data_IF_452585468359
#
_entry.id   IF_452585468359
#
_cell.length_a   1.000
_cell.length_b   1.000
_cell.length_c   1.000
_cell.angle_alpha   90.00
_cell.angle_beta   90.00
_cell.angle_gamma   90.00
#
_symmetry.space_group_name_H-M   'P 1'
#
loop_
_entity.id
_entity.type
_entity.pdbx_description
1 polymer ?
#
# COMPACT_ATOMS: atom_id res chain seq x y z
N UNK A 1 -8.80 -14.94 2.08
CA UNK A 1 -8.94 -14.75 0.68
C UNK A 1 -7.59 -14.66 -0.07
N UNK A 2 -7.76 -15.40 -1.13
CA UNK A 2 -6.24 -15.72 -2.40
C UNK A 2 -6.69 -14.60 -3.45
N UNK A 3 -7.71 -14.29 -4.22
CA UNK A 3 -7.59 -13.59 -4.87
C UNK A 3 -9.06 -12.45 -5.17
N UNK A 4 -9.26 -11.85 -5.86
CA UNK A 4 -10.32 -10.97 -5.87
C UNK A 4 -10.79 -11.35 -7.75
N UNK A 5 -11.52 -11.30 -8.15
CA UNK A 5 -12.07 -11.57 -9.51
C UNK A 5 -13.58 -10.12 -9.58
N UNK A 6 -14.18 -9.84 -10.73
CA UNK A 6 -15.06 -9.28 -10.85
C UNK A 6 -16.39 -9.32 -9.90
N UNK A 7 -16.68 -10.28 -9.50
CA UNK A 7 -18.03 -10.61 -8.94
C UNK A 7 -18.02 -12.45 -8.15
N UNK A 8 -16.75 -12.90 -8.12
CA UNK A 8 -16.00 -14.10 -7.43
C UNK A 8 -15.02 -13.59 -6.63
N UNK A 9 -14.27 -14.35 -5.60
CA UNK A 9 -14.07 -13.84 -4.54
C UNK A 9 -12.96 -15.31 -4.52
N UNK A 10 -11.51 -15.70 -4.89
CA UNK A 10 -11.25 -17.12 -4.60
C UNK A 10 -10.94 -17.24 -2.73
N UNK A 11 -11.22 -17.94 -2.54
CA UNK A 11 -11.11 -18.59 -0.70
C UNK A 11 -10.17 -19.98 -0.76
N UNK A 12 -9.24 -19.63 0.43
CA UNK A 12 -8.99 -20.86 0.69
C UNK A 12 -9.21 -21.36 2.10
N UNK A 13 -9.74 -22.50 2.21
CA UNK A 13 -10.30 -23.05 3.12
C UNK A 13 -9.77 -24.84 2.69
N UNK A 14 -9.19 -25.03 4.50
CA UNK A 14 -8.27 -26.18 4.76
C UNK A 14 -7.28 -26.56 3.49
N UNK A 15 -6.38 -25.62 2.97
CA UNK A 15 -6.12 -25.97 1.56
C UNK A 15 -6.44 -26.06 0.57
N UNK A 16 -7.88 -25.95 0.43
CA UNK A 16 -8.81 -26.09 -0.87
C UNK A 16 -9.34 -24.69 -1.72
N UNK A 17 -9.17 -24.51 -2.92
CA UNK A 17 -9.43 -23.29 -3.48
C UNK A 17 -10.82 -23.74 -3.20
N UNK A 18 -11.88 -22.24 -3.13
CA UNK A 18 -13.18 -22.63 -2.84
C UNK A 18 -13.95 -21.14 -3.71
N UNK A 19 -14.74 -20.89 -4.37
CA UNK A 19 -15.26 -19.62 -4.63
C UNK A 19 -16.42 -19.13 -3.76
N UNK A 20 -16.50 -17.83 -3.35
CA UNK A 20 -17.52 -17.33 -2.96
C UNK A 20 -17.94 -15.67 -3.37
N UNK A 21 -19.00 -15.63 -3.12
CA UNK A 21 -19.94 -14.42 -3.57
C UNK A 21 -20.62 -13.69 -2.76
N UNK A 22 -20.67 -12.30 -2.72
CA UNK A 22 -21.34 -11.31 -1.77
C UNK A 22 -22.83 -11.13 -2.35
N UNK A 23 -23.67 -10.97 -1.13
CA UNK A 23 -25.34 -10.54 -1.29
C UNK A 23 -24.78 -8.80 -1.50
N UNK A 24 -25.02 -8.83 -3.03
CA UNK A 24 -24.44 -7.48 -3.20
C UNK A 24 -25.45 -5.91 -2.74
N UNK A 25 -26.82 -6.65 -2.22
CA UNK A 25 -27.52 -5.47 -1.84
C UNK A 25 -26.93 -5.27 -0.46
N UNK A 26 -27.31 -5.96 0.21
CA UNK A 26 -26.82 -6.05 1.67
C UNK A 26 -25.40 -5.43 2.38
N UNK A 27 -24.60 -5.90 0.90
CA UNK A 27 -23.12 -5.53 1.01
C UNK A 27 -23.48 -3.54 0.90
N UNK A 28 -23.69 -3.25 -0.31
CA UNK A 28 -24.04 -1.71 -0.17
C UNK A 28 -24.67 -0.50 0.86
N UNK A 29 -25.38 -1.31 1.72
CA UNK A 29 -26.35 -0.91 3.11
C UNK A 29 -25.91 -0.93 3.79
N UNK A 30 -24.68 -2.21 4.06
CA UNK A 30 -23.77 -1.81 5.37
C UNK A 30 -22.59 -0.40 5.04
N UNK A 31 -22.48 -0.12 4.43
CA UNK A 31 -21.40 0.99 3.81
C UNK A 31 -20.32 0.56 3.73
N UNK A 32 -19.98 -0.91 4.37
CA UNK A 32 -18.65 -1.56 4.55
C UNK A 32 -17.58 -1.43 3.10
N UNK A 33 -16.45 -1.46 3.23
CA UNK A 33 -15.52 -1.67 1.70
C UNK A 33 -15.66 -2.96 1.78
N UNK A 34 -15.64 -3.29 0.42
CA UNK A 34 -15.68 -4.82 -0.22
C UNK A 34 -14.66 -5.24 0.06
N UNK A 35 -14.72 -6.54 0.45
CA UNK A 35 -13.48 -7.87 0.68
C UNK A 35 -12.61 -7.82 -0.28
N UNK A 36 -11.37 -7.75 0.41
CA UNK A 36 -9.88 -7.73 -0.57
C UNK A 36 -9.41 -9.06 -0.78
N UNK A 37 -8.31 -8.60 -1.23
CA UNK A 37 -6.91 -9.91 -0.70
C UNK A 37 -6.30 -9.98 0.61
N UNK A 38 -6.34 -11.26 1.23
CA UNK A 38 -5.97 -11.05 2.82
C UNK A 38 -6.92 -10.88 3.88
N UNK A 39 -8.03 -10.51 3.36
CA UNK A 39 -9.14 -10.73 4.11
C UNK A 39 -9.77 -12.08 4.80
N UNK A 40 -10.28 -11.90 5.90
CA UNK A 40 -11.03 -12.95 6.47
C UNK A 40 -12.19 -13.36 6.58
N UNK A 41 -13.01 -13.69 6.05
CA UNK A 41 -14.20 -14.31 6.06
C UNK A 41 -15.24 -15.62 6.36
N UNK A 42 -16.01 -15.18 7.05
CA UNK A 42 -17.26 -16.00 7.57
C UNK A 42 -18.10 -16.92 6.11
N UNK A 43 -18.33 -17.55 5.53
CA UNK A 43 -19.01 -18.63 4.52
C UNK A 43 -20.16 -19.34 5.08
N UNK A 44 -21.02 -19.48 4.63
CA UNK A 44 -22.41 -19.74 4.84
C UNK A 44 -21.87 -21.05 2.65
N UNK A 45 -21.56 -22.05 3.36
CA UNK A 45 -21.09 -23.42 1.74
C UNK A 45 -22.83 -23.29 0.85
N UNK A 46 -22.68 -23.39 -0.06
CA UNK A 46 -23.70 -23.54 -0.86
C UNK A 46 -23.35 -24.94 -1.98
N UNK A 47 -24.35 -26.18 -1.88
CA UNK A 47 -23.80 -26.79 -2.43
C UNK A 47 -24.05 -27.28 -4.28
N UNK A 48 -24.79 -25.96 -4.62
CA UNK A 48 -24.81 -25.92 -6.01
C UNK A 48 -24.13 -24.48 -7.04
N UNK A 49 -23.11 -24.19 -5.91
CA UNK A 49 -22.33 -22.99 -6.46
C UNK A 49 -21.77 -22.47 -5.59
N UNK A 50 -21.13 -20.83 -6.03
CA UNK A 50 -20.35 -20.52 -5.00
C UNK A 50 -21.15 -20.29 -3.45
N UNK A 51 -20.19 -20.61 -2.50
CA UNK A 51 -20.47 -20.32 -1.09
C UNK A 51 -20.95 -18.63 -0.82
N UNK A 52 -22.41 -18.20 0.34
CA UNK A 52 -22.35 -16.83 0.63
C UNK A 52 -21.12 -16.40 1.50
N UNK A 53 -20.49 -15.49 0.89
CA UNK A 53 -19.96 -14.94 2.48
C UNK A 53 -20.81 -13.49 2.69
N UNK A 54 -20.64 -13.60 4.23
CA UNK A 54 -21.35 -13.63 5.17
C UNK A 54 -20.98 -12.29 6.54
N UNK A 55 -19.57 -12.80 6.89
CA UNK A 55 -19.09 -11.64 7.51
C UNK A 55 -17.55 -11.29 7.59
N UNK A 56 -16.98 -9.73 7.12
CA UNK A 56 -16.11 -9.87 6.89
C UNK A 56 -15.24 -9.59 8.25
N UNK A 57 -14.33 -10.44 9.04
CA UNK A 57 -13.44 -10.21 10.28
C UNK A 57 -12.64 -8.82 9.94
N UNK A 58 -12.62 -8.39 11.22
CA UNK A 58 -11.94 -7.11 11.60
C UNK A 58 -10.37 -7.19 11.17
N UNK A 59 -10.43 -5.95 10.19
CA UNK A 59 -8.95 -5.84 9.35
C UNK A 59 -7.93 -5.26 10.64
N UNK A 60 -6.82 -6.34 10.60
CA UNK A 60 -5.46 -5.90 11.51
C UNK A 60 -4.80 -4.53 10.46
N UNK A 61 -4.67 -4.67 9.29
CA UNK A 61 -4.07 -3.49 8.53
C UNK A 61 -4.79 -3.73 7.17
N UNK A 62 -4.42 -2.47 6.80
CA UNK A 62 -5.19 -2.18 5.45
C UNK A 62 -4.58 -1.07 4.51
N UNK A 63 -4.64 -1.47 3.16
CA UNK A 63 -4.04 -0.63 2.71
C UNK A 63 -5.44 -0.37 1.64
N UNK A 64 -5.60 0.98 1.48
CA UNK A 64 -6.96 1.66 0.77
C UNK A 64 -6.80 2.26 -0.58
N UNK A 65 -7.65 2.40 -1.42
CA UNK A 65 -7.03 3.36 -2.36
C UNK A 65 -8.18 4.28 -2.66
N UNK A 66 -8.21 5.68 -3.14
CA UNK A 66 -9.57 6.68 -3.24
C UNK A 66 -9.46 6.60 -4.89
N UNK A 67 -10.49 6.47 -5.96
CA UNK A 67 -10.56 6.55 -7.05
C UNK A 67 -10.36 8.36 -7.26
N UNK A 68 -9.88 8.57 -7.38
CA UNK A 68 -9.92 10.71 -6.99
C UNK A 68 -10.47 11.02 -8.07
N UNK A 69 -11.01 10.70 -9.04
CA UNK A 69 -11.88 11.03 -10.01
C UNK A 69 -13.58 10.11 -10.31
N UNK A 70 -13.53 8.81 -9.59
CA UNK A 70 -14.05 7.90 -9.35
C UNK A 70 -15.96 7.78 -9.35
N UNK A 71 -16.84 7.03 -9.56
CA UNK A 71 -18.10 6.80 -8.61
C UNK A 71 -17.43 6.03 -7.54
N UNK A 72 -16.45 5.43 -7.48
CA UNK A 72 -16.50 4.06 -6.83
C UNK A 72 -15.89 4.55 -4.92
N UNK A 73 -15.15 5.58 -4.83
CA UNK A 73 -15.40 6.10 -3.41
C UNK A 73 -14.07 5.61 -3.26
N UNK A 74 -13.89 4.86 -1.53
CA UNK A 74 -12.75 4.56 -1.15
C UNK A 74 -12.97 2.91 -1.17
N UNK A 75 -11.56 2.43 -2.01
CA UNK A 75 -11.42 0.79 -2.16
C UNK A 75 -10.36 0.15 -1.18
N UNK A 76 -10.85 -1.12 -0.89
CA UNK A 76 -9.77 -1.67 -0.05
C UNK A 76 -8.85 -2.89 -1.17
N UNK A 77 -7.62 -2.56 -0.98
CA UNK A 77 -6.63 -2.49 -1.91
C UNK A 77 -5.82 -4.50 -1.72
N UNK A 78 -5.21 -4.03 -0.01
CA UNK A 78 -4.92 -5.16 0.64
C UNK A 78 -5.30 -5.19 2.29
N UNK A 79 -5.25 -6.52 2.68
CA UNK A 79 -5.55 -6.63 4.26
C UNK A 79 -4.92 -7.71 4.70
N UNK A 80 -4.22 -7.08 6.29
CA UNK A 80 -4.05 -8.49 7.18
C UNK A 80 -2.47 -9.01 6.31
N UNK A 81 -1.82 -7.88 6.71
CA UNK A 81 -0.59 -8.29 6.09
C UNK A 81 0.39 -7.23 7.53
N UNK A 82 1.07 -8.49 8.00
CA UNK A 82 2.22 -7.97 8.85
C UNK A 82 3.31 -6.78 8.74
N UNK A 83 4.11 -7.04 7.43
CA UNK A 83 4.78 -6.36 6.89
C UNK A 83 4.52 -6.22 5.36
N UNK A 84 5.08 -4.79 5.01
CA UNK A 84 5.39 -4.33 3.57
C UNK A 84 6.96 -4.03 3.45
N UNK A 85 7.09 -5.09 2.22
CA UNK A 85 8.46 -4.77 1.55
C UNK A 85 7.90 -3.58 0.54
N UNK A 86 9.03 -2.60 0.81
CA UNK A 86 9.75 -1.61 0.21
C UNK A 86 10.50 -1.48 -0.87
N UNK A 87 10.20 -2.21 -2.09
CA UNK A 87 10.74 -2.66 -3.08
C UNK A 87 11.63 -1.37 -4.02
N UNK A 88 12.78 -0.63 -3.94
CA UNK A 88 13.84 0.06 -4.72
C UNK A 88 14.78 -0.74 -5.62
N UNK A 89 15.23 -0.13 -6.03
CA UNK A 89 16.53 -0.78 -6.93
C UNK A 89 18.32 0.00 -6.71
N UNK A 90 18.81 -0.70 -6.43
CA UNK A 90 20.36 -0.36 -6.41
C UNK A 90 20.78 0.64 -8.02
N UNK A 91 19.80 1.40 -8.24
CA UNK A 91 20.25 1.55 -9.76
C UNK A 91 20.10 3.30 -9.89
N UNK A 92 19.49 4.02 -11.27
CA UNK A 92 18.89 5.32 -11.29
C UNK A 92 17.77 5.08 -11.16
N UNK A 93 17.37 4.74 -10.44
CA UNK A 93 15.31 4.66 -9.81
C UNK A 93 15.90 4.64 -8.61
N UNK A 94 16.69 4.74 -8.17
CA UNK A 94 16.46 5.07 -6.13
C UNK A 94 16.48 6.72 -6.14
N UNK A 95 15.32 6.27 -5.38
CA UNK A 95 15.20 7.67 -5.10
C UNK A 95 13.87 7.80 -3.34
N UNK A 96 15.02 8.67 -2.73
CA UNK A 96 14.71 8.73 -1.28
C UNK A 96 12.97 9.25 -1.01
N UNK A 97 12.77 9.95 -1.62
CA UNK A 97 11.15 10.41 -1.55
C UNK A 97 10.48 9.62 -2.01
N UNK A 98 10.50 9.13 -2.63
CA UNK A 98 9.76 7.63 -3.12
C UNK A 98 9.70 6.19 -1.80
N UNK A 99 10.87 6.40 -1.02
CA UNK A 99 10.76 5.73 -0.17
C UNK A 99 9.88 6.44 1.00
N UNK A 100 10.45 7.79 1.27
CA UNK A 100 9.70 8.08 2.19
C UNK A 100 8.27 8.12 1.76
N UNK A 101 7.61 8.06 0.61
CA UNK A 101 5.95 8.23 0.21
C UNK A 101 5.50 6.79 0.74
N UNK A 102 6.14 5.83 0.73
CA UNK A 102 5.79 4.22 0.81
C UNK A 102 5.84 4.55 2.00
N UNK A 103 7.09 4.97 3.07
CA UNK A 103 7.10 4.74 4.51
C UNK A 103 5.36 5.10 5.02
N UNK A 104 5.33 6.66 4.93
CA UNK A 104 3.80 6.69 5.07
C UNK A 104 2.58 5.97 4.80
N UNK A 105 2.91 6.03 3.43
CA UNK A 105 1.62 4.80 3.16
C UNK A 105 1.80 3.69 4.08
N UNK A 106 2.80 3.15 4.67
CA UNK A 106 2.61 1.74 5.14
C UNK A 106 2.45 2.09 6.50
N UNK A 107 2.85 2.64 7.48
CA UNK A 107 2.72 3.65 8.62
C UNK A 107 1.22 3.53 8.69
N UNK A 108 0.66 4.57 7.64
CA UNK A 108 -0.68 4.67 8.23
C UNK A 108 -1.62 3.17 7.65
N UNK A 109 -1.21 1.87 7.20
CA UNK A 109 -1.74 1.08 6.63
C UNK A 109 -1.75 -0.03 8.30
N UNK A 110 -0.74 0.68 9.35
CA UNK A 110 -0.78 -0.58 10.51
C UNK A 110 0.37 -1.37 10.33
N UNK A 111 1.13 -1.36 9.01
CA UNK A 111 2.18 -2.96 9.05
C UNK A 111 3.62 -2.24 9.45
N UNK A 112 4.11 -3.41 9.29
CA UNK A 112 6.20 -2.82 9.81
C UNK A 112 6.42 -2.56 8.22
N UNK A 113 7.32 -1.61 7.89
CA UNK A 113 8.25 -1.10 7.00
C UNK A 113 9.41 -2.59 7.15
N UNK A 114 9.42 -2.52 6.10
CA UNK A 114 10.71 -2.98 5.69
C UNK A 114 11.15 -2.63 4.33
N UNK A 115 12.58 -1.47 3.88
CA UNK A 115 13.07 -1.67 2.60
C UNK A 115 13.87 -2.75 2.01
N UNK A 116 13.41 -2.82 0.99
CA UNK A 116 14.69 -3.76 0.26
C UNK A 116 15.43 -3.61 -0.67
N UNK A 117 16.01 -3.04 -1.01
CA UNK A 117 17.36 -2.51 -1.84
C UNK A 117 17.61 -3.59 -2.79
N UNK A 118 17.14 -3.84 -3.93
CA UNK A 118 17.05 -5.12 -5.07
C UNK A 118 18.39 -4.60 -6.10
N UNK A 119 18.63 -5.49 -6.79
CA UNK A 119 19.88 -5.47 -7.76
C UNK A 119 21.28 -5.28 -7.22
N UNK A 120 21.65 -5.59 -6.03
CA UNK A 120 22.81 -5.61 -4.98
C UNK A 120 24.12 -5.68 -5.52
N UNK A 121 23.48 -7.12 -6.73
CA UNK A 121 24.62 -7.68 -7.90
C UNK A 121 25.26 -6.16 -8.71
N UNK A 122 25.09 -5.66 -9.03
CA UNK A 122 24.86 -4.31 -10.04
C UNK A 122 25.50 -3.30 -9.20
N UNK A 123 25.36 -3.31 -7.92
CA UNK A 123 26.10 -2.30 -7.32
C UNK A 123 27.18 -2.36 -6.24
N UNK A 124 28.43 -1.56 -7.12
CA UNK A 124 29.43 -2.30 -6.35
C UNK A 124 29.56 -2.02 -5.10
N UNK A 125 29.12 -0.98 -4.02
CA UNK A 125 28.60 -0.78 -2.14
C UNK A 125 27.63 -0.39 -2.68
N UNK A 126 27.00 -0.78 -1.82
CA UNK A 126 24.95 -0.80 -1.27
C UNK A 126 25.27 0.20 -0.19
N UNK A 127 26.86 0.66 0.78
CA UNK A 127 26.37 0.53 1.93
C UNK A 127 25.43 2.24 2.41
N UNK A 128 26.43 3.01 1.02
CA UNK A 128 25.81 4.57 1.10
C UNK A 128 24.29 4.41 0.87
N UNK A 129 23.53 3.90 0.64
CA UNK A 129 21.95 3.56 0.29
C UNK A 129 21.72 2.90 1.94
N UNK A 130 22.19 2.20 1.68
CA UNK A 130 21.70 1.69 3.44
C UNK A 130 21.64 2.71 4.06
N UNK A 131 22.66 3.09 4.48
CA UNK A 131 22.94 4.83 5.62
C UNK A 131 21.86 5.48 4.90
N UNK A 132 21.57 6.33 3.86
CA UNK A 132 20.57 7.19 3.20
C UNK A 132 18.78 7.02 3.80
N UNK A 133 18.57 5.55 3.64
CA UNK A 133 17.37 5.01 3.53
C UNK A 133 17.48 4.84 5.39
N UNK A 134 18.40 4.24 6.35
CA UNK A 134 18.23 4.23 7.91
C UNK A 134 18.17 5.37 8.23
N UNK A 135 18.56 6.46 7.57
CA UNK A 135 18.38 7.97 8.58
C UNK A 135 16.81 8.58 8.42
N UNK A 136 16.31 8.20 7.52
CA UNK A 136 14.97 8.78 7.20
C UNK A 136 13.93 7.99 8.50
N UNK A 137 14.14 6.92 8.65
CA UNK A 137 13.09 6.82 10.52
C UNK A 137 14.32 5.71 10.94
N UNK A 138 14.31 6.20 12.63
CA UNK A 138 15.14 5.06 13.56
C UNK A 138 14.40 3.60 13.39
N UNK A 139 15.36 2.56 13.48
CA UNK A 139 15.07 1.52 13.16
C UNK A 139 14.55 1.19 12.19
N UNK A 140 14.36 1.27 11.22
CA UNK A 140 14.43 1.12 10.15
C UNK A 140 15.02 -0.14 9.18
N UNK A 141 14.50 -1.40 9.33
CA UNK A 141 14.79 -2.21 8.59
C UNK A 141 15.08 -2.03 7.05
N UNK A 142 16.39 -2.47 7.06
CA UNK A 142 17.02 -1.88 5.49
C UNK A 142 18.10 -3.21 4.95
N UNK A 143 17.57 -3.81 3.76
CA UNK A 143 18.10 -4.88 3.31
C UNK A 143 19.04 -4.78 1.87
N UNK A 144 19.88 -5.01 1.35
CA UNK A 144 20.23 -5.43 -0.17
C UNK A 144 20.09 -6.27 -0.26
N UNK A 145 19.47 -6.89 -1.56
CA UNK A 145 19.14 -8.64 -1.62
C UNK A 145 19.43 -8.12 -3.77
N UNK A 146 19.93 -9.40 -3.76
CA UNK A 146 20.21 -10.07 -5.31
C UNK A 146 19.09 -10.88 -5.24
N UNK A 147 18.29 -10.82 -6.12
CA UNK A 147 17.01 -12.11 -6.73
C UNK A 147 17.92 -12.99 -7.74
N UNK A 148 18.82 -12.51 -8.27
CA UNK A 148 19.54 -12.90 -9.38
C UNK A 148 20.07 -13.96 -8.91
N UNK A 149 21.00 -13.79 -7.83
CA UNK A 149 22.09 -14.34 -7.32
C UNK A 149 21.71 -14.77 -5.90
N UNK A 150 20.87 -14.94 -5.41
CA UNK A 150 20.19 -14.95 -4.06
C UNK A 150 20.73 -14.43 -2.82
N UNK A 151 21.39 -13.56 -2.94
CA UNK A 151 22.26 -12.88 -2.15
C UNK A 151 21.34 -12.27 -1.42
N UNK A 152 21.92 -12.51 0.52
CA UNK A 152 20.70 -11.17 0.85
C UNK A 152 19.29 -11.65 1.59
N UNK A 153 19.00 -12.84 0.74
CA UNK A 153 17.30 -13.00 0.80
C UNK A 153 17.30 -13.64 2.12
N UNK A 154 18.28 -14.26 2.54
CA UNK A 154 17.79 -15.23 4.41
C UNK A 154 17.51 -13.72 5.22
N UNK A 155 18.41 -12.67 4.76
CA UNK A 155 17.90 -11.85 6.13
C UNK A 155 16.50 -11.01 5.89
N UNK A 156 15.15 -11.65 4.75
CA UNK A 156 13.87 -11.49 4.90
C UNK A 156 13.48 -12.83 5.86
N UNK A 157 13.94 -13.96 5.98
CA UNK A 157 13.19 -14.89 7.03
C UNK A 157 12.73 -14.39 8.13
N UNK A 158 12.93 -13.33 8.82
CA UNK A 158 12.25 -13.18 9.94
C UNK A 158 10.41 -12.74 9.87
N UNK A 159 10.52 -11.95 8.15
CA UNK A 159 9.26 -11.59 7.73
C UNK A 159 8.37 -12.32 7.41
N UNK A 160 8.82 -13.29 7.21
CA UNK A 160 8.43 -15.03 5.91
C UNK A 160 8.22 -16.00 6.51
N UNK A 161 8.08 -16.17 8.24
CA UNK A 161 7.63 -16.84 8.77
C UNK A 161 6.16 -17.52 8.49
N UNK A 162 6.29 -19.03 8.91
CA UNK A 162 5.10 -19.50 8.42
C UNK A 162 3.34 -18.83 9.16
N UNK A 163 2.75 -18.37 8.49
CA UNK A 163 1.61 -17.96 8.51
C UNK A 163 1.60 -16.19 8.59
N UNK A 164 2.85 -15.81 8.59
CA UNK A 164 3.08 -14.41 8.46
C UNK A 164 2.44 -13.89 6.52
N UNK A 165 2.14 -12.48 6.66
CA UNK A 165 1.76 -12.26 5.82
C UNK A 165 2.91 -10.72 5.16
N UNK A 166 3.44 -11.02 3.86
CA UNK A 166 4.05 -9.91 3.90
C UNK A 166 3.50 -9.52 1.95
N UNK A 167 2.96 -7.56 1.78
CA UNK A 167 3.00 -6.95 0.83
C UNK A 167 3.55 -6.62 0.32
N UNK A 168 4.16 -6.54 -0.92
CA UNK A 168 5.60 -5.72 -1.85
C UNK A 168 4.40 -4.02 -2.39
N UNK A 169 5.33 -3.40 -2.18
CA UNK A 169 5.25 -1.88 -2.64
C UNK A 169 6.74 -1.48 -3.27
N UNK A 170 6.20 -0.94 -4.47
CA UNK A 170 7.34 -0.20 -5.34
C UNK A 170 7.15 -0.11 -6.27
N UNK A 171 7.82 0.85 -7.40
CA UNK A 171 7.51 1.12 -8.50
C UNK A 171 7.78 -0.01 -9.61
N UNK A 172 7.62 0.31 -11.18
CA UNK A 172 7.98 -0.90 -12.12
C UNK A 172 9.17 -0.98 -12.54
N UNK A 173 9.54 -2.13 -12.80
CA UNK A 173 10.84 -2.34 -12.77
C UNK A 173 11.71 -2.45 -11.84
N UNK A 174 11.51 -2.17 -10.90
CA UNK A 174 12.72 -2.43 -9.53
C UNK A 174 12.45 -3.47 -8.90
N UNK A 175 12.33 -4.65 -9.73
CA UNK A 175 12.44 -6.15 -9.50
C UNK A 175 11.37 -7.08 -8.40
N UNK A 176 10.28 -6.47 -8.54
CA UNK A 176 9.56 -7.03 -7.22
C UNK A 176 8.97 -8.45 -7.63
N UNK A 177 8.52 -8.63 -8.90
CA UNK A 177 8.45 -10.40 -9.90
C UNK A 177 9.63 -10.84 -9.66
N UNK A 178 10.84 -10.21 -10.00
CA UNK A 178 12.04 -11.22 -9.70
C UNK A 178 11.98 -11.70 -8.33
N UNK A 179 11.86 -10.57 -7.34
CA UNK A 179 11.97 -11.02 -6.09
C UNK A 179 11.07 -11.95 -5.55
N UNK A 180 9.66 -11.84 -6.24
CA UNK A 180 8.56 -13.04 -5.74
C UNK A 180 8.92 -14.74 -6.32
N UNK A 181 9.55 -14.28 -7.78
CA UNK A 181 10.20 -15.95 -7.95
C UNK A 181 10.88 -15.95 -7.15
N UNK A 182 12.11 -15.76 -6.85
CA UNK A 182 13.18 -15.91 -5.74
C UNK A 182 12.65 -16.90 -4.66
N UNK A 183 11.58 -15.55 -3.81
CA UNK A 183 11.19 -16.48 -2.87
C UNK A 183 10.28 -17.49 -3.06
N UNK A 184 9.26 -17.33 -3.98
CA UNK A 184 9.00 -18.86 -4.29
C UNK A 184 9.64 -20.12 -4.85
N UNK A 185 11.20 -19.84 -5.04
CA UNK A 185 11.89 -20.72 -5.58
C UNK A 185 11.48 -21.50 -7.09
N UNK A 186 10.61 -20.69 -7.81
CA UNK A 186 10.21 -21.54 -9.08
C UNK A 186 9.49 -19.85 -10.30
N UNK A 187 10.22 -19.85 -11.31
CA UNK A 187 9.36 -19.06 -12.05
C UNK A 187 7.61 -18.82 -11.71
N UNK A 188 7.01 -18.41 -11.21
CA UNK A 188 5.69 -18.57 -10.83
C UNK A 188 5.24 -16.91 -11.50
N UNK A 189 5.81 -15.81 -12.02
CA UNK A 189 5.82 -14.77 -12.39
C UNK A 189 6.83 -14.63 -13.57
N UNK A 190 5.95 -13.87 -14.46
CA UNK A 190 6.76 -13.20 -15.74
C UNK A 190 7.67 -12.18 -15.99
N UNK A 191 9.01 -12.29 -16.11
CA UNK A 191 9.47 -11.27 -15.54
C UNK A 191 10.06 -10.41 -16.74
N UNK A 192 9.23 -10.25 -18.18
CA UNK A 192 9.31 -9.87 -19.44
C UNK A 192 10.11 -7.84 -18.55
N UNK A 193 10.74 -7.92 -19.53
CA UNK A 193 11.27 -6.54 -19.57
C UNK A 193 9.98 -5.71 -20.28
N UNK A 194 9.92 -3.83 -19.28
CA UNK A 194 9.05 -3.23 -19.97
C UNK A 194 8.36 -3.43 -21.01
N UNK A 195 6.92 -3.96 -21.47
CA UNK A 195 6.51 -3.77 -22.75
C UNK A 195 5.89 -2.64 -23.15
N UNK A 196 7.32 -1.66 -23.60
CA UNK A 196 6.60 -0.41 -24.83
C UNK A 196 5.91 -1.43 -25.60
N UNK A 197 4.29 -0.97 -26.34
CA UNK A 197 4.13 -1.76 -27.51
C UNK A 197 2.87 -3.07 -26.83
N UNK A 198 1.85 -2.58 -26.43
CA UNK A 198 0.86 -3.87 -26.92
C UNK A 198 -0.42 -3.30 -26.79
N UNK A 199 -0.63 -2.70 -27.77
CA UNK A 199 -2.27 -2.17 -28.19
C UNK A 199 -3.13 -3.15 -28.72
N UNK A 200 -2.88 -4.14 -28.71
CA UNK A 200 -3.71 -5.23 -28.76
C UNK A 200 -4.08 -6.32 -27.43
N UNK A 201 -5.10 -6.21 -26.85
CA UNK A 201 -6.09 -6.79 -25.82
C UNK A 201 -5.48 -7.79 -25.64
N UNK A 202 -4.55 -8.11 -24.49
CA UNK A 202 -4.56 -9.59 -23.89
C UNK A 202 -3.87 -9.24 -22.42
N UNK A 203 -4.98 -9.09 -21.54
CA UNK A 203 -4.58 -8.84 -20.42
C UNK A 203 -3.86 -9.42 -19.51
N UNK A 204 -2.28 -9.67 -19.05
CA UNK A 204 -1.89 -10.29 -18.73
C UNK A 204 -1.91 -9.94 -17.48
N UNK A 205 -2.55 -10.60 -16.45
CA UNK A 205 -2.52 -10.71 -14.74
C UNK A 205 -2.77 -9.59 -14.36
N UNK A 206 -4.11 -8.66 -14.41
CA UNK A 206 -4.54 -8.15 -13.53
C UNK A 206 -5.16 -7.99 -12.61
N UNK A 207 -4.72 -9.39 -11.50
CA UNK A 207 -5.89 -10.32 -10.47
C UNK A 207 -4.64 -9.71 -9.21
N UNK A 208 -5.25 -9.26 -8.14
CA UNK A 208 -4.81 -9.25 -6.98
C UNK A 208 -4.73 -10.66 -6.44
N UNK A 209 -3.43 -11.06 -6.08
CA UNK A 209 -2.89 -12.34 -5.53
C UNK A 209 -2.35 -12.45 -4.21
N UNK A 210 -3.00 -13.32 -3.51
CA UNK A 210 -2.14 -13.95 -2.43
C UNK A 210 -1.61 -15.27 -2.86
N UNK A 211 -0.23 -15.13 -2.78
CA UNK A 211 1.08 -16.28 -2.68
C UNK A 211 1.10 -17.00 -1.71
N UNK A 212 1.06 -18.07 -1.65
CA UNK A 212 1.91 -18.95 -0.74
C UNK A 212 3.28 -19.23 -0.84
N UNK A 213 4.21 -18.91 0.17
CA UNK A 213 5.53 -19.14 -0.34
C UNK A 213 5.82 -20.81 0.05
N UNK A 214 6.89 -21.43 -0.13
CA UNK A 214 7.23 -22.53 0.48
C UNK A 214 7.78 -22.97 1.87
N UNK A 215 7.78 -22.13 2.56
CA UNK A 215 7.73 -21.54 4.05
C UNK A 215 6.78 -21.57 4.45
N UNK A 216 5.72 -21.80 4.09
CA UNK A 216 4.03 -21.77 4.66
C UNK A 216 3.74 -19.69 5.15
N UNK A 217 4.82 -18.96 4.71
CA UNK A 217 4.17 -17.27 4.12
C UNK A 217 3.76 -17.26 3.53
N UNK A 218 3.02 -16.06 3.37
CA UNK A 218 2.06 -15.68 2.26
C UNK A 218 2.90 -14.10 1.84
N UNK A 219 2.37 -14.15 0.61
CA UNK A 219 3.14 -12.75 -0.52
C UNK A 219 1.99 -12.54 -0.77
N UNK A 220 1.57 -11.12 -0.74
CA UNK A 220 0.58 -10.28 -1.48
C UNK A 220 1.31 -9.48 -2.37
N UNK A 221 0.99 -9.70 -3.71
CA UNK A 221 1.49 -8.77 -4.83
C UNK A 221 0.33 -8.54 -5.93
N UNK A 222 0.30 -7.17 -5.71
CA UNK A 222 -0.82 -6.42 -6.33
C UNK A 222 -0.16 -5.48 -7.13
N UNK A 223 -0.88 -5.73 -8.68
CA UNK A 223 -0.67 -4.82 -9.82
C UNK A 223 -1.89 -3.53 -9.59
N UNK A 224 -0.81 -2.38 -9.92
CA UNK A 224 -1.50 -1.32 -9.08
C UNK A 224 -1.63 -0.71 -7.84
N UNK A 225 -0.70 -1.55 -6.73
CA UNK A 225 -0.54 -0.70 -5.66
C UNK A 225 0.98 0.54 -5.97
N UNK A 226 1.25 0.61 -7.29
CA UNK A 226 2.11 1.60 -7.86
C UNK A 226 1.41 2.84 -8.13
N UNK A 227 0.17 2.95 -8.05
CA UNK A 227 -1.09 4.20 -7.74
C UNK A 227 -1.61 4.24 -6.78
N UNK A 228 -1.36 3.52 -5.39
CA UNK A 228 -1.85 3.96 -4.29
C UNK A 228 -1.76 5.47 -4.03
N UNK A 229 -2.49 6.29 -3.98
CA UNK A 229 -1.97 8.00 -3.29
C UNK A 229 -2.15 7.63 -2.35
N UNK A 230 -1.58 8.89 -1.37
CA UNK A 230 -1.41 9.35 -0.51
C UNK A 230 -2.39 9.64 0.23
N UNK A 231 -3.90 9.00 1.29
CA UNK A 231 -4.80 9.48 1.11
C UNK A 231 -5.08 9.21 2.57
N UNK A 232 -5.40 10.11 3.09
CA UNK A 232 -6.42 10.54 4.73
C UNK A 232 -4.64 9.44 5.54
N UNK A 233 -3.84 10.17 5.12
CA UNK A 233 -2.53 9.22 5.63
C UNK A 233 -1.54 10.34 6.81
N UNK A 234 -2.34 10.56 7.59
CA UNK A 234 -1.75 11.67 8.25
C UNK A 234 -0.80 11.34 9.54
N UNK A 235 -1.59 9.85 10.26
CA UNK A 235 -0.43 9.46 11.12
C UNK A 235 0.58 9.00 10.38
N UNK A 236 0.79 8.09 9.19
CA UNK A 236 1.83 7.71 8.56
C UNK A 236 2.70 9.31 7.61
N UNK A 237 1.96 10.16 7.76
CA UNK A 237 3.17 11.27 7.29
C UNK A 237 3.37 11.91 8.85
N UNK A 238 3.12 11.72 9.66
CA UNK A 238 3.77 11.97 11.00
C UNK A 238 4.88 11.26 11.42
N UNK A 239 4.96 10.38 11.78
CA UNK A 239 5.81 9.24 11.62
C UNK A 239 6.66 9.02 11.07
N UNK A 240 6.77 9.25 9.24
CA UNK A 240 7.33 9.50 8.13
C UNK A 240 8.61 10.76 8.72
N UNK A 241 8.19 11.39 8.82
CA UNK A 241 8.70 12.84 9.10
C UNK A 241 8.37 13.47 10.57
N UNK A 242 8.60 12.71 11.33
CA UNK A 242 8.89 13.34 13.05
C UNK A 242 9.48 14.11 13.63
N UNK A 243 11.19 14.57 12.49
CA UNK A 243 11.33 14.91 12.67
C UNK A 243 11.57 16.23 11.98
N UNK A 244 10.84 16.91 11.25
CA UNK A 244 10.31 17.66 10.58
C UNK A 244 8.55 18.55 11.34
N UNK A 245 7.97 17.86 11.69
CA UNK A 245 6.57 17.75 12.35
C UNK A 245 7.31 18.51 13.73
N UNK A 246 8.08 17.63 14.38
CA UNK A 246 8.64 18.61 16.06
C UNK A 246 8.95 19.48 15.45
N UNK A 247 10.17 20.03 14.42
CA UNK A 247 10.63 21.46 13.98
C UNK A 247 9.19 22.60 13.64
N UNK A 248 7.99 22.35 13.47
CA UNK A 248 6.98 22.65 12.82
C UNK A 248 6.54 23.18 14.21
N UNK A 249 6.41 22.44 15.25
CA UNK A 249 6.33 22.51 16.47
C UNK A 249 6.61 24.17 16.91
N UNK A 250 7.97 23.79 16.78
CA UNK A 250 9.21 25.46 17.06
C UNK A 250 8.49 26.77 16.41
N UNK A 251 8.06 26.58 15.66
CA UNK A 251 7.53 27.90 14.29
C UNK A 251 7.18 29.15 15.09
N UNK A 252 7.36 30.30 15.22
CA UNK A 252 6.20 31.39 15.96
C UNK A 252 4.81 31.10 15.73
N UNK A 253 4.41 30.44 14.26
CA UNK A 253 3.09 30.93 14.18
C UNK A 253 2.54 29.22 13.42
N UNK A 254 1.39 29.28 14.35
CA UNK A 254 0.67 28.21 14.13
C UNK A 254 0.10 27.25 12.55
N UNK A 255 0.14 28.00 12.03
CA UNK A 255 -0.35 27.97 10.75
C UNK A 255 0.89 28.24 9.68
N UNK A 256 1.78 28.25 10.06
CA UNK A 256 3.04 28.44 9.35
C UNK A 256 3.26 27.27 7.92
N UNK A 257 3.33 27.91 6.78
CA UNK A 257 3.41 27.20 5.81
C UNK A 257 4.92 26.87 5.28
N UNK A 258 5.29 26.94 6.22
CA UNK A 258 7.09 26.88 6.12
C UNK A 258 7.83 27.71 4.85
N UNK A 259 7.28 28.33 4.06
CA UNK A 259 8.07 28.60 3.00
C UNK A 259 8.38 30.02 2.85
N UNK A 260 7.73 30.89 3.57
CA UNK A 260 8.46 32.53 3.69
C UNK A 260 8.20 33.38 5.27
N UNK A 261 7.71 32.73 6.09
CA UNK A 261 7.35 33.33 6.94
C UNK A 261 8.55 33.69 8.11
N UNK A 262 8.55 34.58 8.43
CA UNK A 262 9.39 34.75 9.63
C UNK A 262 9.37 33.99 11.07
N UNK A 263 10.58 34.05 11.55
CA UNK A 263 10.86 32.83 12.82
C UNK A 263 10.18 31.47 12.59
N UNK A 264 10.18 30.77 11.23
CA UNK A 264 10.08 29.53 10.93
C UNK A 264 10.96 28.64 11.34
N UNK A 265 10.90 27.75 12.03
CA UNK A 265 12.10 26.81 12.58
C UNK A 265 12.13 25.75 11.12
N UNK A 266 11.90 25.03 10.39
CA UNK A 266 12.12 24.33 9.84
C UNK A 266 12.91 24.68 8.62
N UNK A 267 12.29 26.55 8.28
CA UNK A 267 13.74 26.93 7.24
C UNK A 267 14.94 27.51 7.61
N UNK A 268 14.78 27.40 9.18
CA UNK A 268 15.88 28.21 10.03
C UNK A 268 17.03 26.80 9.50
N UNK A 269 16.49 25.46 10.00
CA UNK A 269 17.10 24.32 10.12
C UNK A 269 17.80 24.13 8.70
N UNK A 270 17.04 24.16 7.74
CA UNK A 270 17.34 23.95 6.07
C UNK A 270 18.68 25.19 6.10
N UNK A 271 18.25 26.38 6.42
CA UNK A 271 19.37 27.35 6.23
C UNK A 271 21.24 27.14 6.59
N UNK A 272 20.31 26.14 8.33
CA UNK A 272 21.93 25.80 8.56
C UNK A 272 22.54 24.55 8.50
N UNK A 273 22.00 23.66 6.92
CA UNK A 273 21.96 22.91 6.52
C UNK A 273 21.83 21.28 7.25
N UNK A 274 20.98 21.39 8.10
CA UNK A 274 20.48 20.63 9.46
C UNK A 274 19.55 19.46 8.77
N UNK A 275 18.88 20.24 7.58
CA UNK A 275 17.85 18.98 7.07
C UNK A 275 17.59 19.64 5.55
N UNK A 276 17.57 18.64 4.40
CA UNK A 276 17.60 18.87 3.01
C UNK A 276 16.15 19.39 2.60
N UNK A 277 16.30 20.60 1.95
CA UNK A 277 15.40 21.60 1.66
C UNK A 277 14.31 20.65 0.63
N UNK A 278 14.80 19.96 -0.10
CA UNK A 278 13.88 18.82 -0.83
C UNK A 278 13.27 17.93 -0.04
N UNK A 279 13.85 17.17 1.21
CA UNK A 279 13.27 16.57 1.88
C UNK A 279 11.65 17.39 2.69
N UNK A 280 11.91 18.57 2.65
CA UNK A 280 10.98 19.32 3.23
C UNK A 280 9.74 19.81 2.22
N UNK A 281 10.08 19.88 0.73
CA UNK A 281 9.23 20.24 -0.12
C UNK A 281 8.72 18.66 -0.23
N UNK A 282 9.07 17.69 -0.30
CA UNK A 282 8.70 16.25 -0.35
C UNK A 282 7.56 16.14 1.09
N UNK A 283 7.72 16.39 2.59
CA UNK A 283 6.78 16.24 3.64
C UNK A 283 6.01 17.57 3.12
N UNK A 284 5.52 18.35 2.74
CA UNK A 284 4.59 19.40 1.83
C UNK A 284 3.68 18.49 1.13
N UNK A 285 4.43 17.96 0.02
CA UNK A 285 3.78 17.82 -0.87
C UNK A 285 2.94 16.49 -0.46
N UNK A 286 3.00 15.23 0.32
CA UNK A 286 3.16 14.24 0.74
C UNK A 286 1.45 14.91 2.15
N UNK A 287 2.12 15.27 2.44
CA UNK A 287 1.05 16.20 3.66
C UNK A 287 -0.27 16.35 2.92
N UNK A 288 0.34 17.60 1.60
CA UNK A 288 -0.96 18.22 0.73
C UNK A 288 -1.81 17.15 -0.29
N UNK A 289 -1.05 16.42 -0.18
CA UNK A 289 -2.02 15.17 -1.07
C UNK A 289 -2.92 14.15 -0.37
N UNK A 290 -2.35 14.15 1.24
CA UNK A 290 -3.11 13.50 2.17
C UNK A 290 -4.50 14.17 2.76
N UNK A 291 -4.56 15.53 2.67
CA UNK A 291 -5.39 16.48 3.09
C UNK A 291 -6.29 16.89 1.83
N UNK A 292 -6.06 16.72 0.56
CA UNK A 292 -6.68 17.12 -0.28
C UNK A 292 -7.59 16.14 -0.65
N UNK A 293 -6.95 14.40 -0.50
CA UNK A 293 -7.78 13.69 -1.17
C UNK A 293 -8.86 13.11 0.07
N UNK A 294 -8.13 13.65 1.14
CA UNK A 294 -9.26 13.09 2.48
C UNK A 294 -10.57 14.23 2.34
N UNK A 295 -10.38 15.46 1.64
CA UNK A 295 -11.59 16.48 1.88
C UNK A 295 -12.41 15.93 0.91
N UNK A 296 -11.71 15.93 -0.32
CA UNK A 296 -12.54 15.41 -1.18
C UNK A 296 -13.37 13.74 -1.22
N UNK A 297 -12.99 13.09 -0.07
CA UNK A 297 -13.40 11.78 0.43
C UNK A 297 -14.74 11.76 1.38
N UNK A 298 -14.50 13.29 2.18
CA UNK A 298 -15.17 13.57 3.27
C UNK A 298 -16.59 14.64 2.64
N UNK A 299 -16.45 15.44 1.16
CA UNK A 299 -17.69 16.24 0.76
C UNK A 299 -18.23 15.18 -0.24
N UNK A 300 -18.15 13.95 -0.47
CA UNK A 300 -18.43 12.99 -1.16
C UNK A 300 -19.80 12.17 -0.42
N UNK A 301 -19.28 11.27 0.54
CA UNK A 301 -19.34 11.19 1.10
C UNK A 301 -20.78 11.77 2.00
N UNK A 302 -20.70 12.91 2.36
CA UNK A 302 -21.75 13.72 2.58
C UNK A 302 -22.91 13.77 1.55
N UNK A 303 -22.42 14.49 0.21
CA UNK A 303 -22.93 14.37 -0.57
C UNK A 303 -23.88 12.42 -1.07
N UNK A 304 -23.33 11.46 -1.15
CA UNK A 304 -24.32 10.09 -1.11
C UNK A 304 -24.74 9.90 0.31
N UNK A 305 -24.44 10.14 1.21
CA UNK A 305 -25.49 10.37 2.51
C UNK A 305 -26.99 11.48 2.41
N UNK A 306 -27.40 12.18 1.41
CA UNK A 306 -27.60 13.65 1.17
C UNK A 306 -28.82 12.80 0.13
N UNK A 307 -27.95 12.13 -0.87
CA UNK A 307 -28.77 11.49 -1.93
C UNK A 307 -29.99 10.28 -1.68
N UNK A 308 -29.08 9.73 -0.71
CA UNK A 308 -30.10 8.47 0.56
C UNK A 308 -30.59 8.89 1.00
N UNK A 309 -31.09 10.00 1.60
CA UNK A 309 -31.86 10.76 2.58
C UNK A 309 -33.24 11.14 1.70
N UNK A 310 -32.50 11.89 0.46
CA UNK A 310 -33.86 12.42 -0.56
C UNK A 310 -34.25 11.20 -1.17
N UNK A 311 -34.07 9.87 -1.25
CA UNK A 311 -34.76 8.90 -1.83
C UNK A 311 -35.81 8.35 -1.25
N UNK A 312 -34.96 8.24 0.54
CA UNK A 312 -36.05 7.59 1.21
C UNK A 312 -37.46 8.27 1.44
N UNK A 313 -37.13 9.61 1.50
CA UNK A 313 -38.00 10.70 1.52
C UNK A 313 -39.21 11.09 0.52
N UNK A 314 -38.80 10.77 -0.99
CA UNK A 314 -39.20 10.73 -2.27
C UNK A 314 -40.24 9.02 -2.43
N UNK A 315 -39.90 7.87 -1.46
CA UNK A 315 -40.33 6.53 -1.37
C UNK A 315 -41.40 6.89 -0.67
N UNK A 316 -41.58 7.24 0.66
CA UNK A 316 -42.65 7.58 2.01
C UNK A 316 -43.73 7.96 1.46
N UNK A 317 -43.47 8.93 0.00
CA UNK A 317 -44.79 10.05 -0.36
C UNK A 317 -46.10 9.36 -1.45
N UNK A 318 -46.02 8.22 -1.62
CA UNK A 318 -46.47 7.06 -2.66
C UNK A 318 -47.03 5.86 -1.70
N UNK A 319 -47.56 6.18 -0.82
CA UNK A 319 -48.28 4.86 -0.30
C UNK A 319 -49.87 5.83 0.16
#
# INVERSE_FOLDING_TARGET
MTAVHRERYALSLDGNTIYGRLKAAAWRESGALYPTVGDWVEITPNLQGDALITVLEPRRTLFRRSDGFGKRGVQAVAANFESVFIVTSLNRDFELRRIERYLALTLESGAQPVVVLTKADLCPDPAPYIEAVRALKAGLPVYAVSAATGKGLDALGPYLRPGMTAALLGSSGVGKSTLTNALMGTKTMDTGAIREDDDRGRHTTTYRQLLELPGGAFLIDTPGMRELGVWDADEGVRETFGDLVALAGQCRFRDCSHTCEPGCAVRAAVERGEIDEKRVRNWLNVGHESHVTAELARRRAKLALRKQSKAQHSSGHKG
#
